data_IF_675617959235
#
_entry.id   IF_675617959235
#
_cell.length_a   1.000
_cell.length_b   1.000
_cell.length_c   1.000
_cell.angle_alpha   90.00
_cell.angle_beta   90.00
_cell.angle_gamma   90.00
#
_symmetry.space_group_name_H-M   'P 1'
#
loop_
_entity.id
_entity.type
_entity.pdbx_description
1 polymer ?
#
# COMPACT_ATOMS: atom_id res chain seq x y z
N UNK A 1 32.64 -30.04 -1.92
CA UNK A 1 31.88 -28.86 -1.07
C UNK A 1 30.93 -28.75 -2.12
N UNK A 2 29.80 -29.39 -2.59
CA UNK A 2 28.34 -28.61 -3.25
C UNK A 2 27.86 -28.01 -1.87
N UNK A 3 27.85 -26.73 -1.93
CA UNK A 3 26.68 -26.09 -1.08
C UNK A 3 25.59 -25.94 -2.03
N UNK A 4 24.66 -26.93 -2.27
CA UNK A 4 23.38 -27.11 -2.68
C UNK A 4 22.59 -25.88 -1.72
N UNK A 5 22.62 -24.52 -1.75
CA UNK A 5 21.39 -23.67 -1.46
C UNK A 5 20.31 -24.11 -1.74
N UNK A 6 19.23 -24.84 -0.97
CA UNK A 6 18.04 -25.34 -1.36
C UNK A 6 16.69 -24.35 -1.85
N UNK A 7 17.08 -23.93 -3.36
CA UNK A 7 16.13 -22.32 -3.30
C UNK A 7 14.38 -23.12 -3.60
N UNK A 8 14.22 -24.45 -2.73
CA UNK A 8 12.57 -24.84 -2.50
C UNK A 8 12.24 -23.53 -1.38
N UNK A 9 13.23 -23.29 -0.56
CA UNK A 9 12.51 -21.98 0.54
C UNK A 9 12.18 -20.71 0.14
N UNK A 10 13.05 -20.38 -0.94
CA UNK A 10 13.03 -19.32 -1.35
C UNK A 10 12.02 -17.84 -2.08
N UNK A 11 10.98 -19.24 -2.24
CA UNK A 11 9.86 -18.43 -2.67
C UNK A 11 8.60 -17.77 -1.25
N UNK A 12 8.95 -18.78 -0.53
CA UNK A 12 8.26 -17.94 0.75
C UNK A 12 8.91 -17.04 1.61
N UNK A 13 10.16 -16.38 1.25
CA UNK A 13 10.78 -15.44 2.01
C UNK A 13 10.27 -14.14 2.11
N UNK A 14 10.00 -14.09 0.62
CA UNK A 14 9.15 -12.44 0.32
C UNK A 14 7.88 -12.72 0.88
N UNK A 15 6.85 -13.41 0.83
CA UNK A 15 5.58 -13.55 1.47
C UNK A 15 5.57 -13.16 2.95
N UNK A 16 6.80 -14.03 3.18
CA UNK A 16 6.72 -13.93 5.46
C UNK A 16 7.20 -12.40 5.39
N UNK A 17 8.29 -11.85 4.61
CA UNK A 17 8.90 -10.36 5.23
C UNK A 17 7.58 -9.35 4.85
N UNK A 18 7.31 -9.93 4.18
CA UNK A 18 5.45 -8.89 4.11
C UNK A 18 4.52 -9.08 5.05
N UNK A 19 3.96 -10.21 5.36
CA UNK A 19 3.10 -10.79 6.68
C UNK A 19 3.61 -10.32 7.71
N UNK A 20 5.35 -9.99 8.36
CA UNK A 20 5.82 -9.72 9.32
C UNK A 20 6.02 -8.30 9.46
N UNK A 21 6.08 -7.33 8.31
CA UNK A 21 5.95 -6.05 8.08
C UNK A 21 4.50 -6.08 8.36
N UNK A 22 3.72 -6.55 7.76
CA UNK A 22 2.12 -5.84 7.86
C UNK A 22 1.71 -6.02 9.76
N UNK A 23 2.03 -7.31 9.66
CA UNK A 23 1.56 -7.46 11.55
C UNK A 23 2.32 -6.35 11.77
N UNK A 24 3.60 -6.33 12.30
CA UNK A 24 4.35 -4.99 12.84
C UNK A 24 3.84 -3.55 12.91
N UNK A 25 3.68 -3.41 11.91
CA UNK A 25 2.53 -1.82 11.31
C UNK A 25 1.39 -2.17 11.76
N UNK A 26 0.97 -3.66 11.55
CA UNK A 26 -0.63 -3.44 12.43
C UNK A 26 -0.73 -3.18 13.53
N UNK A 27 0.40 -4.17 14.63
CA UNK A 27 0.62 -3.82 15.66
C UNK A 27 1.02 -2.91 16.40
N UNK A 28 1.50 -2.11 15.56
CA UNK A 28 1.88 -0.37 16.12
C UNK A 28 0.66 0.37 16.04
N UNK A 29 -0.15 0.33 15.01
CA UNK A 29 -1.34 1.24 15.00
C UNK A 29 -2.33 0.57 15.94
N UNK A 30 -2.71 -0.42 16.50
CA UNK A 30 -3.54 -1.39 17.74
C UNK A 30 -3.40 -0.26 18.77
N UNK A 31 -1.81 -0.51 19.18
CA UNK A 31 -1.51 -0.06 20.30
C UNK A 31 -1.91 1.63 20.20
N UNK A 32 -1.05 2.32 19.41
CA UNK A 32 -1.46 3.65 19.06
C UNK A 32 -2.67 4.09 19.49
N UNK A 33 -3.94 3.03 18.58
CA UNK A 33 -4.93 3.72 18.46
C UNK A 33 -5.86 2.81 19.29
N UNK A 34 -5.61 2.14 20.20
CA UNK A 34 -6.60 0.71 20.81
C UNK A 34 -7.71 1.81 21.31
N UNK A 35 -7.76 2.97 21.90
CA UNK A 35 -9.26 3.55 22.23
C UNK A 35 -10.46 4.20 21.24
N UNK A 36 -10.00 4.54 20.36
CA UNK A 36 -10.51 4.84 19.25
C UNK A 36 -11.20 3.50 18.52
N UNK A 37 -10.11 2.76 18.12
CA UNK A 37 -10.90 1.05 17.87
C UNK A 37 -11.71 0.92 18.57
N UNK A 38 -11.88 0.78 19.78
CA UNK A 38 -12.60 0.08 20.95
C UNK A 38 -13.91 1.03 20.94
N UNK A 39 -13.88 2.42 20.85
CA UNK A 39 -15.38 2.81 20.81
C UNK A 39 -16.02 3.01 19.41
N UNK A 40 -15.05 2.74 18.43
CA UNK A 40 -15.84 2.61 16.91
C UNK A 40 -16.36 1.03 16.98
N UNK A 41 -15.75 -0.08 17.35
CA UNK A 41 -16.28 -1.33 17.24
C UNK A 41 -17.55 -0.96 17.95
N UNK A 42 -17.35 -0.85 19.24
CA UNK A 42 -19.20 -0.47 19.94
C UNK A 42 -20.32 0.30 19.14
N UNK A 43 -19.73 0.71 18.32
CA UNK A 43 -20.84 1.82 17.62
C UNK A 43 -20.90 1.44 16.21
N UNK A 44 -20.48 0.49 15.56
CA UNK A 44 -20.61 -0.06 14.44
C UNK A 44 -22.20 -0.98 14.22
N UNK A 45 -22.70 -0.40 13.43
CA UNK A 45 -23.86 -0.59 12.52
C UNK A 45 -23.69 -0.93 11.19
N UNK A 46 -23.83 -2.12 11.08
CA UNK A 46 -24.02 -2.75 8.92
C UNK A 46 -24.92 -1.55 8.78
N UNK A 47 -25.90 -0.92 9.22
CA UNK A 47 -27.14 0.01 8.08
C UNK A 47 -26.46 1.52 8.22
N UNK A 48 -25.29 2.17 8.69
CA UNK A 48 -24.41 2.48 8.33
C UNK A 48 -23.63 2.83 6.62
N UNK A 49 -23.23 1.75 6.66
CA UNK A 49 -22.62 1.23 5.46
C UNK A 49 -23.41 1.14 4.28
N UNK A 50 -24.89 0.42 4.54
CA UNK A 50 -25.69 0.07 3.15
C UNK A 50 -26.32 1.93 2.72
N UNK A 51 -26.42 2.20 3.59
CA UNK A 51 -27.85 3.81 3.74
C UNK A 51 -27.12 4.94 3.06
N UNK A 52 -25.55 4.82 2.69
CA UNK A 52 -25.19 6.35 2.05
C UNK A 52 -24.46 6.01 1.02
N UNK A 53 -25.02 6.49 -0.58
CA UNK A 53 -24.79 6.51 -1.71
C UNK A 53 -23.30 7.25 -1.78
N UNK A 54 -21.81 6.43 -1.04
CA UNK A 54 -21.05 7.41 -1.42
C UNK A 54 -20.15 7.17 -2.74
N UNK A 55 -20.60 7.93 -3.42
CA UNK A 55 -20.13 7.82 -4.53
C UNK A 55 -18.47 7.35 -4.55
N UNK A 56 -18.01 8.39 -3.70
CA UNK A 56 -16.53 8.06 -2.95
C UNK A 56 -15.82 6.74 -3.05
N UNK A 57 -16.72 6.30 -2.27
CA UNK A 57 -16.29 4.29 -2.07
C UNK A 57 -16.72 4.01 -3.43
N UNK A 58 -17.49 4.23 -4.52
CA UNK A 58 -17.11 2.87 -5.56
C UNK A 58 -15.95 4.31 -6.78
N UNK A 59 -15.50 5.24 -6.45
CA UNK A 59 -14.29 5.81 -6.93
C UNK A 59 -13.12 5.14 -6.46
N UNK A 60 -13.10 4.82 -5.11
CA UNK A 60 -12.00 4.40 -4.35
C UNK A 60 -11.41 3.17 -4.95
N UNK A 61 -13.12 2.24 -4.90
CA UNK A 61 -12.62 0.59 -5.45
C UNK A 61 -12.14 0.63 -7.24
N UNK A 62 -13.03 1.69 -7.79
CA UNK A 62 -12.23 1.94 -9.35
C UNK A 62 -10.75 2.31 -9.23
N UNK A 63 -10.12 2.93 -8.14
CA UNK A 63 -9.07 3.53 -8.02
C UNK A 63 -8.51 2.19 -7.93
N UNK A 64 -8.48 0.98 -6.91
CA UNK A 64 -7.84 0.52 -6.53
C UNK A 64 -7.86 -0.86 -7.72
N UNK A 65 -9.45 -0.92 -8.45
CA UNK A 65 -9.14 -1.63 -9.35
C UNK A 65 -8.19 -1.11 -11.01
N UNK A 66 -8.36 -0.37 -11.19
CA UNK A 66 -7.24 0.62 -12.18
C UNK A 66 -6.00 0.33 -11.68
N UNK A 67 -5.53 0.55 -10.07
CA UNK A 67 -3.78 0.11 -9.73
C UNK A 67 -3.74 -1.42 -10.48
N UNK A 68 -4.55 -2.29 -9.53
CA UNK A 68 -4.10 -3.74 -9.98
C UNK A 68 -4.18 -4.02 -11.34
N UNK A 69 -5.11 -3.55 -11.99
CA UNK A 69 -5.03 -4.25 -13.37
C UNK A 69 -3.63 -3.46 -14.33
N UNK A 70 -3.46 -2.00 -13.96
CA UNK A 70 -2.62 -1.12 -14.11
C UNK A 70 -1.21 -2.49 -13.79
N UNK A 71 -0.97 -2.78 -12.90
CA UNK A 71 0.24 -3.39 -12.39
C UNK A 71 1.08 -4.32 -13.22
N UNK A 72 -0.78 -4.85 -13.58
CA UNK A 72 0.01 -6.33 -14.78
C UNK A 72 0.66 -5.91 -16.13
N UNK A 73 -0.03 -4.72 -16.44
CA UNK A 73 0.25 -4.41 -17.80
C UNK A 73 1.57 -3.65 -17.86
N UNK A 74 1.56 -2.50 -17.16
CA UNK A 74 3.31 -1.76 -17.04
C UNK A 74 3.74 -2.87 -15.95
N UNK A 75 3.72 -3.87 -15.55
CA UNK A 75 4.63 -4.76 -14.94
C UNK A 75 5.61 -5.41 -16.75
N UNK A 76 4.60 -6.01 -17.46
CA UNK A 76 5.07 -6.48 -18.77
C UNK A 76 5.57 -4.99 -19.50
N UNK A 77 5.82 -4.30 -19.55
CA UNK A 77 6.38 -3.25 -20.33
C UNK A 77 8.07 -3.21 -19.72
N UNK A 78 7.64 -2.97 -18.45
CA UNK A 78 9.25 -2.67 -17.53
C UNK A 78 9.56 -3.69 -16.41
N UNK A 79 9.90 -4.96 -17.14
CA UNK A 79 9.93 -6.07 -16.55
C UNK A 79 11.11 -6.37 -15.42
N UNK A 80 11.18 -6.38 -14.64
CA UNK A 80 11.95 -6.43 -13.14
C UNK A 80 12.80 -5.02 -12.73
N UNK A 81 12.15 -4.47 -13.10
CA UNK A 81 12.70 -2.96 -12.89
C UNK A 81 12.00 -2.35 -11.81
N UNK A 82 10.47 -2.83 -11.57
CA UNK A 82 9.60 -2.12 -10.53
C UNK A 82 8.98 -1.07 -10.88
N UNK A 83 9.79 -0.64 -11.33
CA UNK A 83 8.61 0.94 -12.13
C UNK A 83 7.37 0.66 -12.17
N UNK A 84 6.86 0.26 -12.63
CA UNK A 84 5.43 -0.10 -12.64
C UNK A 84 4.63 0.43 -11.15
N UNK A 85 5.09 -0.21 -10.59
CA UNK A 85 4.72 0.14 -9.05
C UNK A 85 5.10 1.72 -8.65
N UNK A 86 5.77 2.63 -8.77
CA UNK A 86 6.13 3.91 -8.79
C UNK A 86 5.26 4.81 -9.62
N UNK A 87 4.93 4.10 -11.01
CA UNK A 87 4.33 4.96 -11.85
C UNK A 87 3.06 5.11 -11.53
N UNK A 88 2.45 3.90 -10.85
CA UNK A 88 0.77 3.76 -10.55
C UNK A 88 0.73 4.00 -8.76
N UNK A 89 1.61 3.93 -8.10
CA UNK A 89 1.49 4.21 -6.27
C UNK A 89 1.66 5.79 -6.50
N UNK A 90 2.37 6.35 -6.98
CA UNK A 90 2.45 8.10 -6.93
C UNK A 90 1.08 8.53 -6.98
N UNK A 91 0.63 8.31 -8.29
CA UNK A 91 -1.02 9.19 -9.33
C UNK A 91 -1.74 8.79 -7.70
N UNK A 92 -1.69 7.35 -7.70
CA UNK A 92 -2.83 6.86 -6.15
C UNK A 92 -2.60 7.26 -4.86
N UNK A 93 -1.48 7.29 -4.39
CA UNK A 93 -1.34 7.84 -2.68
C UNK A 93 -1.59 9.25 -3.24
N UNK A 94 -1.11 10.05 -4.48
CA UNK A 94 -1.46 11.41 -4.44
C UNK A 94 -3.56 12.12 -4.32
N UNK A 95 -4.26 11.37 -5.37
CA UNK A 95 -5.38 10.94 -5.24
C UNK A 95 -6.09 10.83 -4.16
N UNK A 96 -6.02 9.66 -3.16
CA UNK A 96 -6.63 9.20 -2.86
C UNK A 96 -7.24 10.11 -1.40
N UNK A 97 -6.11 11.16 -0.81
CA UNK A 97 -6.33 11.68 0.26
C UNK A 97 -7.91 13.31 -0.20
N UNK A 98 -7.76 13.56 -1.67
CA UNK A 98 -8.68 14.38 -2.03
C UNK A 98 -9.91 13.72 -2.35
N UNK A 99 -9.83 12.38 -2.25
CA UNK A 99 -11.16 11.41 -2.53
C UNK A 99 -11.92 11.41 -0.80
N UNK A 100 -10.70 11.57 0.23
CA UNK A 100 -11.14 11.14 1.09
C UNK A 100 -11.86 12.64 2.11
N UNK A 101 -10.46 13.23 2.04
CA UNK A 101 -11.05 14.59 2.75
C UNK A 101 -11.93 15.10 1.81
N UNK A 102 -12.45 15.85 2.80
CA UNK A 102 -13.81 17.05 2.00
C UNK A 102 -12.83 18.71 2.15
N UNK A 103 -12.26 19.06 3.16
CA UNK A 103 -11.51 20.18 2.50
C UNK A 103 -9.78 20.11 3.28
N UNK A 104 -9.04 20.50 1.93
CA UNK A 104 -7.77 20.42 2.01
C UNK A 104 -7.15 21.76 1.75
N UNK A 105 -6.28 22.06 3.00
CA UNK A 105 -5.88 22.90 3.16
C UNK A 105 -4.44 23.73 2.18
N UNK A 106 -3.82 24.28 1.28
CA UNK A 106 -2.44 24.71 0.16
C UNK A 106 -1.56 23.84 1.36
N UNK A 107 -1.32 24.06 2.23
CA UNK A 107 0.13 23.19 3.54
C UNK A 107 -0.01 21.64 3.14
N UNK A 108 -1.22 21.16 3.27
CA UNK A 108 -1.33 19.46 3.35
C UNK A 108 -1.44 19.07 1.97
N UNK A 109 -1.82 19.72 1.15
CA UNK A 109 -1.61 19.67 -0.29
C UNK A 109 -0.07 19.33 -0.72
N UNK A 110 0.59 20.69 -0.70
CA UNK A 110 1.98 20.14 -0.36
C UNK A 110 2.02 18.88 0.32
N UNK A 111 2.24 18.80 1.73
CA UNK A 111 2.57 17.39 2.11
C UNK A 111 2.14 16.05 1.86
N UNK A 112 1.01 15.87 1.26
CA UNK A 112 0.56 14.87 0.18
C UNK A 112 1.12 14.64 -1.14
N UNK A 113 1.60 16.00 -1.82
CA UNK A 113 2.61 16.02 -3.00
C UNK A 113 3.98 15.30 -2.75
N UNK A 114 4.19 15.93 -1.61
CA UNK A 114 5.87 15.27 -0.92
C UNK A 114 5.44 14.06 -0.42
N UNK A 115 4.56 13.55 0.20
CA UNK A 115 4.39 12.12 0.57
C UNK A 115 4.13 11.02 0.10
N UNK A 116 3.25 11.68 -1.25
CA UNK A 116 2.87 10.67 -2.39
C UNK A 116 4.42 10.19 -3.11
N UNK A 117 4.99 11.08 -3.72
CA UNK A 117 6.52 10.81 -3.67
C UNK A 117 7.26 9.97 -2.86
N UNK A 118 8.00 10.72 -2.13
CA UNK A 118 9.02 10.13 -0.94
C UNK A 118 8.80 8.31 -0.70
N UNK A 119 7.24 8.66 -0.04
CA UNK A 119 6.97 7.18 0.88
C UNK A 119 7.29 5.80 -0.50
N UNK A 120 6.70 6.27 -1.65
CA UNK A 120 6.77 5.04 -2.79
C UNK A 120 7.98 4.90 -3.40
N UNK A 121 9.21 5.87 -3.26
CA UNK A 121 10.34 5.82 -3.68
C UNK A 121 11.20 5.18 -3.02
N UNK A 122 10.76 5.49 -1.22
CA UNK A 122 11.35 4.68 0.00
C UNK A 122 11.20 3.21 -0.20
N UNK A 123 10.01 3.08 -0.15
CA UNK A 123 9.71 1.47 -0.16
C UNK A 123 10.26 0.73 -1.77
N UNK A 124 10.21 1.35 -2.96
CA UNK A 124 10.56 0.59 -3.92
C UNK A 124 12.54 0.94 -3.73
N UNK A 125 13.48 1.77 -3.08
CA UNK A 125 14.57 1.31 -2.70
C UNK A 125 15.09 0.30 -1.45
N UNK A 126 13.84 0.31 -0.88
CA UNK A 126 14.28 -1.11 0.64
C UNK A 126 14.03 -2.02 -0.13
N UNK A 127 12.75 -2.68 -0.51
CA UNK A 127 12.37 -3.55 -1.82
C UNK A 127 13.27 -3.57 -2.37
N UNK A 128 14.21 -3.04 -3.75
CA UNK A 128 15.06 -3.37 -4.94
C UNK A 128 16.05 -3.83 -3.62
N UNK A 129 16.37 -3.05 -3.06
CA UNK A 129 17.96 -3.40 -2.03
C UNK A 129 17.88 -4.58 -1.44
N UNK A 130 16.85 -4.84 -0.54
CA UNK A 130 16.14 -6.18 -0.20
C UNK A 130 16.35 -7.24 -1.24
N UNK A 131 15.50 -7.18 -2.44
CA UNK A 131 15.19 -8.07 -3.50
C UNK A 131 16.46 -8.66 -4.11
N UNK A 132 18.06 -7.07 -4.62
CA UNK A 132 18.40 -7.54 -5.02
C UNK A 132 19.86 -8.54 -4.33
N UNK A 133 19.74 -7.90 -3.17
CA UNK A 133 20.10 -8.83 -1.88
C UNK A 133 19.98 -10.48 -1.34
N UNK A 134 18.50 -10.72 -1.47
CA UNK A 134 18.07 -11.94 -1.82
C UNK A 134 17.92 -12.59 -3.00
N UNK A 135 17.55 -12.00 -4.08
CA UNK A 135 18.03 -12.86 -5.40
C UNK A 135 19.05 -12.96 -5.79
N UNK A 136 19.89 -14.23 -5.87
CA UNK A 136 21.35 -14.45 -5.92
C UNK A 136 21.26 -14.61 -7.69
#
# INVERSE_FOLDING_TARGET
>A
MQVSIDFDSSHLFFPRIIIISLLFVGAIILIQRREDIWCRLRSFSLHQIINKDNVKAYIFVGLIGAYILGMESLGELFPNTGYAFLILTIPLMFLIPFLVEDTLTKKQVVFIAINAVVSPITAWLVLGQLFNITLP
#
